data_IF_668956235354
#
_entry.id   IF_668956235354
#
_cell.length_a   1.000
_cell.length_b   1.000
_cell.length_c   1.000
_cell.angle_alpha   90.00
_cell.angle_beta   90.00
_cell.angle_gamma   90.00
#
_symmetry.space_group_name_H-M   'P 1'
#
loop_
_entity.id
_entity.type
_entity.pdbx_description
1 polymer ?
#
# COMPACT_ATOMS: atom_id res chain seq x y z
N UNK A 1 -0.61 -30.12 7.28
CA UNK A 1 -0.88 -29.56 8.74
C UNK A 1 0.36 -28.81 8.40
N UNK A 2 0.07 -27.04 8.49
CA UNK A 2 1.01 -26.28 8.34
C UNK A 2 1.31 -25.92 9.91
N UNK A 3 2.73 -26.43 10.04
CA UNK A 3 3.13 -26.21 11.53
C UNK A 3 2.62 -24.82 11.82
N UNK A 4 2.28 -24.81 13.73
CA UNK A 4 2.18 -23.61 14.13
C UNK A 4 3.02 -22.39 13.75
N UNK A 5 4.82 -22.68 13.55
CA UNK A 5 5.84 -22.21 13.70
C UNK A 5 5.81 -21.24 12.07
N UNK A 6 5.24 -22.03 11.33
CA UNK A 6 4.82 -21.40 9.76
C UNK A 6 4.22 -20.16 9.99
N UNK A 7 2.80 -20.33 10.22
CA UNK A 7 2.20 -19.38 10.72
C UNK A 7 2.40 -18.25 11.02
N UNK A 8 3.27 -18.40 12.21
CA UNK A 8 3.65 -17.31 12.82
C UNK A 8 4.88 -16.58 11.96
N UNK A 9 5.35 -17.28 11.12
CA UNK A 9 6.86 -16.49 10.45
C UNK A 9 5.84 -15.67 8.97
N UNK A 10 5.13 -16.51 8.50
CA UNK A 10 4.32 -15.45 6.84
C UNK A 10 3.48 -14.13 7.90
N UNK A 11 2.94 -14.33 9.25
CA UNK A 11 2.12 -13.34 9.86
C UNK A 11 3.22 -12.17 10.25
N UNK A 12 4.46 -12.51 10.58
CA UNK A 12 5.29 -11.74 11.02
C UNK A 12 5.81 -11.07 9.95
N UNK A 13 6.50 -11.42 8.54
CA UNK A 13 6.69 -11.07 7.80
C UNK A 13 6.11 -10.16 6.38
N UNK A 14 4.51 -10.86 6.76
CA UNK A 14 3.22 -9.79 6.72
C UNK A 14 3.40 -8.27 7.20
N UNK A 15 3.58 -8.36 8.71
CA UNK A 15 3.64 -7.52 9.27
C UNK A 15 4.64 -6.27 8.96
N UNK A 16 5.58 -6.58 8.64
CA UNK A 16 7.46 -6.19 8.46
C UNK A 16 6.58 -5.41 6.78
N UNK A 17 6.66 -6.19 6.18
CA UNK A 17 6.10 -5.73 4.74
C UNK A 17 4.98 -4.61 4.63
N UNK A 18 4.12 -4.64 5.67
CA UNK A 18 3.70 -3.22 5.39
C UNK A 18 4.11 -1.80 6.48
N UNK A 19 4.90 -2.26 7.46
CA UNK A 19 5.35 -1.23 8.20
C UNK A 19 6.09 -0.95 7.09
N UNK A 20 7.21 -1.89 6.29
CA UNK A 20 8.15 -0.85 5.19
C UNK A 20 7.07 0.15 4.17
N UNK A 21 6.23 -1.03 4.09
CA UNK A 21 5.39 0.61 3.16
C UNK A 21 5.19 1.80 3.53
N UNK A 22 4.64 1.44 4.71
CA UNK A 22 4.09 2.52 5.04
C UNK A 22 5.06 3.69 5.73
N UNK A 23 6.68 2.78 6.14
CA UNK A 23 7.54 3.73 5.98
C UNK A 23 8.25 4.58 5.06
N UNK A 24 7.86 4.08 4.18
CA UNK A 24 8.21 4.76 2.84
C UNK A 24 7.47 6.03 2.22
N UNK A 25 6.07 5.57 2.52
CA UNK A 25 4.89 6.58 2.06
C UNK A 25 4.76 7.60 3.23
N UNK A 26 4.65 7.47 4.17
CA UNK A 26 4.81 8.24 5.66
C UNK A 26 5.29 9.02 5.71
N UNK A 27 5.49 10.41 5.71
CA UNK A 27 6.59 11.02 6.40
C UNK A 27 6.77 11.26 8.29
N UNK A 28 6.14 10.43 8.72
CA UNK A 28 5.78 10.49 10.37
C UNK A 28 5.96 9.18 10.73
N UNK A 29 5.52 8.88 12.27
CA UNK A 29 5.56 7.80 12.84
C UNK A 29 4.78 6.50 12.09
N UNK A 30 5.39 5.02 11.94
CA UNK A 30 4.14 4.42 11.91
C UNK A 30 3.25 3.39 12.78
N UNK A 31 3.79 4.14 13.89
CA UNK A 31 2.75 4.14 14.71
C UNK A 31 1.63 4.39 14.96
N UNK A 32 1.62 5.86 13.97
CA UNK A 32 0.58 6.39 14.42
C UNK A 32 -0.42 6.42 13.17
N UNK A 33 -0.16 5.48 11.93
CA UNK A 33 -0.49 5.01 11.29
C UNK A 33 -2.36 4.13 11.59
N UNK A 34 -3.52 4.90 11.12
CA UNK A 34 -4.45 4.22 11.84
C UNK A 34 -4.95 2.13 11.12
N UNK A 35 -3.80 2.26 9.85
CA UNK A 35 -3.56 0.97 9.78
C UNK A 35 -2.83 -0.12 10.30
N UNK A 36 -2.20 0.63 11.34
CA UNK A 36 -0.96 -0.29 11.96
C UNK A 36 -1.46 -0.68 13.15
N UNK A 37 -2.48 0.25 13.96
CA UNK A 37 -3.48 0.01 14.99
C UNK A 37 -4.31 -1.00 15.09
N UNK A 38 -5.23 -1.08 13.07
CA UNK A 38 -5.86 -2.45 13.09
C UNK A 38 -5.22 -3.56 12.99
N UNK A 39 -4.18 -3.84 12.36
CA UNK A 39 -3.15 -4.54 12.48
C UNK A 39 -2.58 -5.36 13.35
N UNK A 40 -2.34 -4.56 14.37
CA UNK A 40 -1.98 -4.79 15.56
C UNK A 40 -2.78 -5.23 16.44
N UNK A 41 -4.10 -4.67 16.31
CA UNK A 41 -5.13 -5.22 17.53
C UNK A 41 -5.67 -6.68 16.52
N UNK A 42 -5.56 -6.98 15.23
CA UNK A 42 -6.09 -7.73 14.65
C UNK A 42 -5.29 -9.05 15.12
N UNK A 43 -4.07 -8.62 15.15
CA UNK A 43 -2.81 -9.80 15.46
C UNK A 43 -3.00 -10.34 16.89
N UNK A 44 -3.25 -9.27 18.01
CA UNK A 44 -3.41 -9.53 19.30
C UNK A 44 -5.03 -10.08 19.72
N UNK A 45 -5.62 -9.81 18.89
CA UNK A 45 -7.20 -11.03 19.15
C UNK A 45 -6.87 -12.23 18.24
N UNK A 46 -6.37 -12.26 17.51
CA UNK A 46 -6.16 -13.36 16.88
C UNK A 46 -4.84 -14.58 18.14
N UNK A 47 -3.61 -13.57 18.98
CA UNK A 47 -2.61 -14.69 19.85
C UNK A 47 -3.89 -15.18 21.30
N UNK A 48 -5.09 -14.02 21.09
CA UNK A 48 -5.49 -14.84 22.40
C UNK A 48 -6.62 -15.74 22.32
N UNK A 49 -7.37 -16.07 21.00
CA UNK A 49 -8.22 -17.47 20.54
C UNK A 49 -7.24 -18.11 19.67
N UNK A 50 -6.79 -19.23 20.76
CA UNK A 50 -6.13 -20.16 20.31
C UNK A 50 -6.94 -21.46 19.37
N UNK A 51 -8.33 -21.03 18.98
CA UNK A 51 -9.31 -21.73 18.63
C UNK A 51 -9.90 -21.64 17.19
N UNK A 52 -9.09 -20.33 16.80
CA UNK A 52 -9.67 -19.75 15.48
C UNK A 52 -8.18 -20.05 14.07
N UNK A 53 -7.40 -21.31 14.66
CA UNK A 53 -6.20 -21.86 13.59
C UNK A 53 -6.25 -22.15 12.59
N UNK A 54 -7.65 -22.29 11.88
CA UNK A 54 -8.02 -22.55 10.29
C UNK A 54 -8.15 -21.25 9.63
N UNK A 55 -8.95 -20.28 10.34
CA UNK A 55 -9.86 -19.16 9.34
C UNK A 55 -9.49 -17.81 9.82
N UNK A 56 -8.54 -17.46 11.26
CA UNK A 56 -7.50 -16.42 11.49
C UNK A 56 -6.43 -15.86 10.94
N UNK A 57 -5.99 -16.86 10.56
CA UNK A 57 -4.81 -16.65 9.58
C UNK A 57 -4.99 -16.16 8.12
N UNK A 58 -6.28 -16.97 7.64
CA UNK A 58 -6.63 -16.26 6.63
C UNK A 58 -6.94 -15.13 6.13
N UNK A 59 -7.57 -14.83 7.32
CA UNK A 59 -8.11 -13.12 7.77
C UNK A 59 -7.65 -12.17 7.46
N UNK A 60 -5.91 -12.16 8.62
CA UNK A 60 -4.82 -11.81 8.28
C UNK A 60 -4.64 -11.23 7.57
N UNK A 61 -4.33 -12.24 6.96
CA UNK A 61 -3.21 -12.11 5.40
C UNK A 61 -4.32 -11.55 4.27
N UNK A 62 -5.30 -11.61 4.06
CA UNK A 62 -6.71 -11.03 3.34
C UNK A 62 -6.12 -9.06 3.77
N UNK A 63 -6.58 -9.19 4.66
CA UNK A 63 -6.59 -8.13 5.65
C UNK A 63 -5.16 -6.99 4.88
N UNK A 64 -4.31 -7.67 4.98
CA UNK A 64 -2.54 -7.39 4.86
C UNK A 64 -2.36 -7.20 3.54
N UNK A 65 -2.90 -7.88 2.45
CA UNK A 65 -2.50 -8.06 1.01
C UNK A 65 -4.11 -6.74 0.69
N UNK A 66 -4.88 -6.82 1.44
CA UNK A 66 -6.12 -5.79 1.02
C UNK A 66 -5.13 -4.24 1.13
N UNK A 67 -4.55 -4.20 2.54
CA UNK A 67 -3.85 -2.75 2.68
C UNK A 67 -2.51 -2.04 2.07
N UNK A 68 -2.03 -3.63 1.64
CA UNK A 68 -0.87 -3.56 0.66
C UNK A 68 -1.56 -3.34 -0.81
N UNK A 69 -2.59 -3.69 -1.48
CA UNK A 69 -2.88 -3.31 -2.48
C UNK A 69 -3.22 -1.70 -2.33
N UNK A 70 -4.27 -1.21 -1.26
CA UNK A 70 -4.39 -0.04 -1.06
C UNK A 70 -3.12 1.10 -0.86
N UNK A 71 -2.17 0.78 -0.75
CA UNK A 71 -1.16 2.15 -0.52
C UNK A 71 -0.57 1.65 -1.77
N UNK A 72 -0.72 0.58 -2.54
CA UNK A 72 0.19 0.49 -3.87
C UNK A 72 -0.71 1.61 -4.62
N UNK A 73 -2.30 1.31 -4.87
CA UNK A 73 -3.12 2.09 -5.45
C UNK A 73 -2.93 3.68 -5.23
N UNK A 74 -2.45 3.96 -3.78
CA UNK A 74 -2.25 5.50 -3.75
C UNK A 74 -0.87 6.22 -4.18
N UNK A 75 -0.17 5.37 -4.44
CA UNK A 75 1.11 5.72 -5.42
C UNK A 75 1.18 5.57 -6.47
N UNK A 76 0.04 4.94 -7.13
CA UNK A 76 -0.30 5.18 -8.56
C UNK A 76 -0.78 6.45 -8.37
N UNK A 77 -1.78 6.53 -8.08
CA UNK A 77 -2.69 7.63 -8.03
C UNK A 77 -2.37 8.95 -7.58
N UNK A 78 -1.22 9.03 -6.92
CA UNK A 78 -0.23 10.23 -7.05
C UNK A 78 0.67 10.84 -8.03
N UNK A 79 1.29 9.15 -9.13
CA UNK A 79 1.93 9.51 -9.98
C UNK A 79 0.88 10.02 -11.24
N UNK A 80 -0.01 9.26 -11.02
CA UNK A 80 -1.02 9.87 -12.13
C UNK A 80 -1.21 11.22 -12.20
N UNK A 81 -1.59 11.72 -10.75
CA UNK A 81 -2.21 13.12 -10.41
C UNK A 81 -1.38 13.77 -10.87
N UNK A 82 0.27 13.48 -10.24
CA UNK A 82 1.50 14.72 -10.90
C UNK A 82 1.58 14.40 -12.50
N UNK A 83 1.28 13.46 -13.07
CA UNK A 83 1.45 13.08 -14.76
C UNK A 83 0.44 14.12 -15.25
N UNK A 84 -0.90 14.31 -14.96
CA UNK A 84 -2.08 14.85 -15.18
C UNK A 84 -2.57 15.62 -14.46
N UNK A 85 -2.45 16.00 -13.60
CA UNK A 85 -3.42 17.28 -12.57
C UNK A 85 -2.43 18.47 -11.56
N UNK A 86 -0.45 18.45 -11.88
CA UNK A 86 0.04 18.24 -10.60
C UNK A 86 0.85 19.63 -11.12
N UNK A 87 0.45 20.55 -12.26
CA UNK A 87 1.12 21.98 -12.69
C UNK A 87 -0.14 22.43 -13.09
N UNK A 88 0.16 23.40 -12.53
CA UNK A 88 -0.87 24.90 -13.40
C UNK A 88 -0.80 24.75 -14.69
N UNK A 89 -1.63 25.65 -15.42
CA UNK A 89 -1.79 25.78 -17.21
C UNK A 89 -0.35 25.37 -17.61
N UNK A 90 -0.57 23.96 -18.36
CA UNK A 90 0.39 23.16 -19.04
C UNK A 90 0.71 24.31 -20.50
N UNK A 91 1.86 24.38 -21.14
CA UNK A 91 1.67 25.35 -22.09
C UNK A 91 1.54 23.94 -23.55
N UNK A 92 1.33 24.27 -24.33
CA UNK A 92 0.77 23.92 -25.80
C UNK A 92 2.16 22.62 -26.04
N UNK A 93 3.22 23.58 -26.22
CA UNK A 93 4.49 22.20 -26.01
C UNK A 93 4.05 20.89 -25.27
N UNK A 94 3.93 21.04 -23.45
CA UNK A 94 3.67 20.05 -22.88
C UNK A 94 2.55 19.05 -22.92
N UNK A 95 1.12 19.78 -23.57
CA UNK A 95 0.19 19.07 -23.98
C UNK A 95 0.48 18.29 -25.11
N UNK A 96 1.19 18.45 -25.65
CA UNK A 96 0.98 17.95 -27.34
C UNK A 96 2.55 16.52 -26.99
N UNK A 97 3.32 16.91 -26.38
CA UNK A 97 4.15 16.19 -26.39
C UNK A 97 3.15 14.69 -25.02
N UNK A 98 2.66 15.03 -23.82
CA UNK A 98 2.03 14.15 -23.19
C UNK A 98 0.94 13.01 -24.36
N UNK A 99 0.41 13.74 -25.29
CA UNK A 99 -0.77 13.38 -26.18
C UNK A 99 0.57 12.60 -27.06
N UNK A 100 1.78 12.67 -27.30
CA UNK A 100 2.69 12.21 -28.35
C UNK A 100 2.63 12.95 -29.75
N UNK A 101 2.13 14.31 -29.71
CA UNK A 101 1.96 15.04 -30.52
C UNK A 101 3.61 15.95 -30.76
N UNK A 102 4.14 16.37 -32.09
CA UNK A 102 5.24 17.03 -32.25
C UNK A 102 3.92 17.97 -32.83
N UNK A 103 4.91 19.88 -31.90
CA UNK A 103 4.37 20.89 -32.56
C UNK A 103 5.28 21.14 -33.96
N UNK A 104 4.90 21.66 -35.00
CA UNK A 104 5.02 22.22 -36.29
C UNK A 104 5.89 23.33 -35.54
N UNK A 105 7.54 23.12 -36.51
CA UNK A 105 8.34 24.69 -35.99
C UNK A 105 7.41 25.84 -36.54
N UNK A 106 7.44 27.08 -35.71
CA UNK A 106 6.80 28.25 -36.56
C UNK A 106 7.95 28.77 -37.65
N UNK A 107 8.03 28.21 -38.90
CA UNK A 107 8.58 29.02 -39.97
C UNK A 107 8.16 30.76 -39.83
#
# INVERSE_FOLDING_TARGET
>A
MASSNQLRNETLCLVRSICRTLRTQMKGKVSESPMFEVIRQTVRQNKVTDQRICRAPNELRYLGETYRTYLDSGEKYRQLLNKYYGKSERSVEQTAEMMGFKLPEKH
#
